data_IF_842200099248
#
_entry.id   IF_842200099248
#
_cell.length_a   1.000
_cell.length_b   1.000
_cell.length_c   1.000
_cell.angle_alpha   90.00
_cell.angle_beta   90.00
_cell.angle_gamma   90.00
#
_symmetry.space_group_name_H-M   'P 1'
#
loop_
_entity.id
_entity.type
_entity.pdbx_description
1 polymer ?
#
# COMPACT_ATOMS: atom_id res chain seq x y z
N UNK A 1 1.66 -11.75 -9.10
CA UNK A 1 2.25 -12.33 -8.20
C UNK A 1 1.85 -12.38 -6.59
N UNK A 2 2.10 -13.02 -5.68
CA UNK A 2 1.14 -12.88 -4.25
C UNK A 2 1.62 -11.48 -3.79
N UNK A 3 0.71 -11.15 -2.72
CA UNK A 3 0.99 -9.96 -1.88
C UNK A 3 1.72 -9.95 -0.60
N UNK A 4 2.10 -9.41 0.48
CA UNK A 4 1.95 -9.87 1.73
C UNK A 4 2.47 -8.73 2.10
N UNK A 5 0.79 -7.91 2.78
CA UNK A 5 1.06 -6.39 3.16
C UNK A 5 2.14 -6.44 4.69
N UNK A 6 2.50 -5.17 4.67
CA UNK A 6 3.30 -5.05 6.37
C UNK A 6 2.16 -5.52 7.43
N UNK A 7 2.93 -5.53 8.49
CA UNK A 7 1.96 -5.43 9.73
C UNK A 7 1.69 -4.45 10.30
N UNK A 8 0.18 -4.09 10.70
CA UNK A 8 0.59 -2.94 11.51
C UNK A 8 -0.43 -3.24 12.73
N UNK A 9 -0.93 -2.51 13.25
CA UNK A 9 -1.96 -2.61 14.51
C UNK A 9 -3.95 -1.80 13.82
N UNK A 10 -4.62 -3.00 13.68
CA UNK A 10 -5.55 -2.55 12.97
C UNK A 10 -6.70 -1.32 13.87
N UNK A 11 -6.50 -0.64 13.16
CA UNK A 11 -7.68 0.86 14.30
C UNK A 11 -8.74 1.15 13.25
N UNK A 12 -8.66 1.04 12.12
CA UNK A 12 -9.83 1.57 11.19
C UNK A 12 -9.85 1.22 9.96
N UNK A 13 -10.86 0.36 9.08
CA UNK A 13 -10.75 0.01 7.82
C UNK A 13 -10.76 0.86 6.64
N UNK A 14 -11.64 1.83 7.23
CA UNK A 14 -12.55 2.66 6.41
C UNK A 14 -11.56 3.42 5.71
N UNK A 15 -12.08 3.91 4.65
CA UNK A 15 -11.40 4.10 3.23
C UNK A 15 -10.00 3.37 2.70
N UNK A 16 -9.46 2.51 3.14
CA UNK A 16 -8.24 1.89 3.17
C UNK A 16 -8.24 1.40 1.60
N UNK A 17 -9.25 1.36 1.01
CA UNK A 17 -9.96 0.51 -0.42
C UNK A 17 -9.34 2.26 -1.40
N UNK A 18 -9.86 3.15 -0.85
CA UNK A 18 -9.49 4.40 -1.34
C UNK A 18 -7.77 5.04 -1.68
N UNK A 19 -7.23 4.59 -0.32
CA UNK A 19 -6.40 5.03 0.29
C UNK A 19 -5.04 4.15 -1.23
N UNK A 20 -5.62 3.37 -1.13
CA UNK A 20 -4.78 1.86 -2.11
C UNK A 20 -4.74 2.72 -3.29
N UNK A 21 -5.96 2.54 -3.78
CA UNK A 21 -6.50 3.42 -5.25
C UNK A 21 -5.84 4.45 -5.45
N UNK A 22 -6.06 5.25 -4.40
CA UNK A 22 -5.03 6.71 -5.16
C UNK A 22 -3.46 6.85 -5.01
N UNK A 23 -3.27 6.02 -4.29
CA UNK A 23 -1.24 5.64 -3.96
C UNK A 23 -1.04 4.77 -5.18
N UNK A 24 -1.85 4.00 -5.77
CA UNK A 24 -1.33 3.04 -7.13
C UNK A 24 -1.09 3.77 -8.21
N UNK A 25 -2.13 4.76 -8.55
CA UNK A 25 -2.66 5.64 -9.48
C UNK A 25 -1.11 6.80 -9.50
N UNK A 26 -0.99 7.34 -8.12
CA UNK A 26 0.01 8.30 -8.05
C UNK A 26 1.31 7.88 -8.32
N UNK A 27 1.61 6.19 -8.17
CA UNK A 27 2.99 5.93 -7.91
C UNK A 27 3.20 5.42 -9.72
N UNK A 28 2.25 5.21 -10.36
CA UNK A 28 2.07 4.84 -11.63
C UNK A 28 2.21 5.75 -12.21
N UNK A 29 1.60 7.20 -11.86
CA UNK A 29 2.13 8.45 -12.84
C UNK A 29 3.56 9.30 -12.21
N UNK A 30 3.94 8.77 -11.40
CA UNK A 30 5.74 9.07 -10.85
C UNK A 30 6.06 8.17 -11.97
N UNK A 31 6.19 7.12 -12.28
CA UNK A 31 6.28 6.32 -13.32
C UNK A 31 6.76 5.14 -12.92
N UNK A 32 6.41 4.81 -11.36
CA UNK A 32 6.98 3.22 -10.68
C UNK A 32 6.08 2.22 -11.90
N UNK A 33 7.33 1.12 -11.77
CA UNK A 33 6.78 -0.48 -12.03
C UNK A 33 5.25 -0.39 -11.73
N UNK A 34 4.42 -1.23 -12.43
CA UNK A 34 3.02 -2.17 -11.95
C UNK A 34 3.16 -2.47 -10.34
N UNK A 35 4.20 -3.65 -10.26
CA UNK A 35 3.97 -4.38 -9.11
C UNK A 35 4.72 -3.36 -7.79
N UNK A 36 5.65 -2.66 -8.22
CA UNK A 36 6.13 -1.60 -7.11
C UNK A 36 4.85 -0.55 -6.80
N UNK A 37 3.97 -0.21 -7.81
CA UNK A 37 3.41 0.63 -7.87
C UNK A 37 1.66 0.21 -6.78
N UNK A 38 1.67 -1.02 -7.06
CA UNK A 38 0.63 -2.07 -5.98
C UNK A 38 1.05 -2.08 -4.87
N UNK A 39 2.77 -2.42 -4.68
CA UNK A 39 3.37 -2.79 -3.32
C UNK A 39 3.41 -0.96 -2.21
N UNK A 40 3.31 -0.16 -2.82
CA UNK A 40 2.95 1.33 -2.68
C UNK A 40 1.57 1.52 -2.32
N UNK A 41 0.71 1.31 -3.02
CA UNK A 41 -0.45 0.99 -2.72
C UNK A 41 -1.61 0.19 -1.67
N UNK A 42 -0.45 -1.05 -0.78
CA UNK A 42 -0.45 -1.81 0.21
C UNK A 42 0.49 -1.15 1.08
N UNK A 43 1.37 -0.34 1.06
CA UNK A 43 1.31 0.26 1.71
C UNK A 43 0.54 1.59 2.91
N UNK A 44 -0.43 2.05 1.61
CA UNK A 44 -1.24 3.26 2.07
C UNK A 44 -1.90 2.68 2.74
N UNK A 45 -2.46 1.93 2.28
CA UNK A 45 -3.71 0.99 2.85
C UNK A 45 -3.44 0.87 4.07
N UNK A 46 -1.98 0.10 4.79
CA UNK A 46 -1.11 0.02 5.99
C UNK A 46 -1.63 1.26 6.86
N UNK A 47 -0.94 1.97 5.85
CA UNK A 47 -0.93 3.23 7.37
C UNK A 47 -2.64 4.40 7.60
N UNK A 48 -3.07 3.84 6.42
CA UNK A 48 -4.57 4.49 6.84
C UNK A 48 -5.41 3.34 7.62
N UNK A 49 -5.43 1.93 7.75
CA UNK A 49 -5.57 0.97 8.48
C UNK A 49 -5.01 1.16 10.28
N UNK A 50 -3.73 2.02 10.54
CA UNK A 50 -3.23 2.34 11.51
C UNK A 50 -3.38 3.52 12.19
N UNK A 51 -4.99 4.23 11.69
CA UNK A 51 -5.27 5.69 12.18
C UNK A 51 -6.76 5.36 12.59
N UNK A 52 -7.15 6.35 13.76
CA UNK A 52 -8.43 6.67 14.02
C UNK A 52 -9.30 7.11 12.59
N UNK A 53 -8.77 8.33 11.70
CA UNK A 53 -9.36 9.41 10.68
C UNK A 53 -8.90 8.85 9.40
N UNK A 54 -9.71 8.30 8.22
CA UNK A 54 -9.07 7.92 7.08
C UNK A 54 -8.71 9.52 5.76
N UNK A 55 -7.31 8.56 5.31
CA UNK A 55 -7.10 9.60 4.25
C UNK A 55 -6.48 10.42 4.53
N UNK A 56 -5.59 10.34 5.93
CA UNK A 56 -4.40 11.64 6.30
C UNK A 56 -3.25 10.24 6.26
N UNK A 57 -2.66 10.10 5.29
CA UNK A 57 -1.52 9.46 5.19
C UNK A 57 -0.29 10.03 5.21
N UNK A 58 1.05 9.54 5.55
CA UNK A 58 2.16 10.51 5.66
C UNK A 58 3.34 10.01 4.45
N UNK A 59 3.67 10.54 3.43
CA UNK A 59 4.23 10.34 2.42
C UNK A 59 5.80 9.17 2.68
N UNK A 60 6.46 9.58 4.06
CA UNK A 60 7.54 8.84 4.55
C UNK A 60 7.17 7.74 4.93
N UNK A 61 6.17 7.39 5.58
CA UNK A 61 5.89 6.25 6.85
C UNK A 61 5.12 5.44 5.34
N UNK A 62 4.39 6.11 4.55
CA UNK A 62 4.11 4.88 3.35
C UNK A 62 4.82 4.52 2.63
N UNK A 63 6.18 5.07 2.38
CA UNK A 63 7.84 4.50 1.80
C UNK A 63 8.46 3.56 2.69
N UNK A 64 8.26 3.99 4.12
CA UNK A 64 8.75 3.08 5.33
C UNK A 64 8.11 0.99 4.97
N UNK A 65 6.83 1.67 5.26
CA UNK A 65 5.54 0.61 4.76
C UNK A 65 5.90 -0.60 3.43
N UNK A 66 6.07 0.01 2.09
CA UNK A 66 6.51 -0.20 1.29
C UNK A 66 7.36 -1.16 1.53
N UNK A 67 8.84 -0.92 1.57
CA UNK A 67 9.78 -0.86 1.95
C UNK A 67 9.65 -2.87 2.83
N UNK A 68 8.62 -3.18 3.63
CA UNK A 68 7.77 -4.16 4.12
C UNK A 68 7.13 -5.27 3.45
N UNK A 69 6.71 -4.69 2.12
CA UNK A 69 5.98 -5.40 1.50
C UNK A 69 6.49 -6.09 0.45
N UNK A 70 6.01 -7.73 0.92
CA UNK A 70 6.72 -8.98 0.25
C UNK A 70 6.02 -9.31 -0.71
N UNK A 71 6.70 -9.68 -2.07
CA UNK A 71 5.95 -10.39 -3.02
C UNK A 71 6.44 -11.65 -3.53
N UNK A 72 5.90 -12.58 -4.07
CA UNK A 72 5.66 -13.71 -4.02
C UNK A 72 5.80 -14.03 -6.08
N UNK A 73 6.53 -14.49 -6.66
CA UNK A 73 5.56 -14.35 -8.42
C UNK A 73 4.82 -15.68 -7.83
N UNK A 74 3.75 -15.86 -8.63
CA UNK A 74 3.45 -17.04 -9.35
C UNK A 74 3.25 -17.37 -10.51
N UNK A 75 3.79 -19.10 -10.74
CA UNK A 75 4.12 -19.32 -11.71
C UNK A 75 2.77 -18.97 -12.59
N UNK A 76 2.41 -19.25 -13.52
CA UNK A 76 1.50 -19.38 -14.62
C UNK A 76 2.21 -20.44 -15.64
N UNK A 77 0.87 -21.56 -15.08
CA UNK A 77 0.68 -22.90 -15.68
C UNK A 77 0.23 -22.98 -16.83
#
# INVERSE_FOLDING_TARGET
ARIFPPRVEAVNSIGCGDCMAAAIALALDEGREPLAAISYGVAAAADNLARVLMGRLDRRRVEELAAEVQTEAIPIR
#
